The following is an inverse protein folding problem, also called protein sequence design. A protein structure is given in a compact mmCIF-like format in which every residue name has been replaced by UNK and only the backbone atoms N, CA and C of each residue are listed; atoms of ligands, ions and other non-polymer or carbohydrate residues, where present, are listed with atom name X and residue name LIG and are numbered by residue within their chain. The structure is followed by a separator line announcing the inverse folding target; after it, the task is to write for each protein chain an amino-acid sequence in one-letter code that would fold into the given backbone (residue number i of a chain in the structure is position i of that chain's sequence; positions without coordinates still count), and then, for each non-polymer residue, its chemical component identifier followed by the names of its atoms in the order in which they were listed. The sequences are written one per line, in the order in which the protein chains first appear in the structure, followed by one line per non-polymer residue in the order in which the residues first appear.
data_IF_697814633194
#
_entry.id   IF_697814633194
#
_cell.length_a   1.000
_cell.length_b   1.000
_cell.length_c   1.000
_cell.angle_alpha   90.00
_cell.angle_beta   90.00
_cell.angle_gamma   90.00
#
_symmetry.space_group_name_H-M   'P 1'
#
loop_
_entity.id
_entity.type
_entity.pdbx_description
1 polymer ?
#
# COMPACT_ATOMS: atom_id res chain seq x y z
N UNK A 1 47.73 -16.87 -18.78
CA UNK A 1 47.51 -15.39 -18.65
C UNK A 1 48.12 -14.24 -17.71
N UNK A 2 48.54 -13.51 -16.80
CA UNK A 2 48.85 -12.73 -15.96
C UNK A 2 47.54 -11.94 -15.63
N UNK A 3 46.80 -12.27 -14.46
CA UNK A 3 46.06 -11.33 -13.68
C UNK A 3 46.31 -10.15 -13.67
N UNK A 4 45.05 -8.75 -13.65
CA UNK A 4 45.07 -7.72 -14.00
C UNK A 4 45.69 -7.05 -12.50
N UNK A 5 46.47 -6.27 -12.12
CA UNK A 5 47.08 -5.80 -10.95
C UNK A 5 45.76 -5.01 -9.98
N UNK A 6 45.72 -5.28 -8.61
CA UNK A 6 44.47 -4.47 -8.44
C UNK A 6 44.56 -3.31 -8.10
N UNK A 7 43.54 -2.23 -8.13
CA UNK A 7 44.06 -1.01 -8.72
C UNK A 7 43.48 -0.45 -6.84
N UNK A 8 44.22 1.25 -7.00
CA UNK A 8 43.69 1.63 -5.74
C UNK A 8 42.06 2.09 -5.53
N UNK A 9 42.66 2.40 -3.99
CA UNK A 9 40.69 2.76 -3.45
C UNK A 9 40.58 4.05 -4.23
N UNK A 10 39.48 4.61 -4.99
CA UNK A 10 39.24 5.92 -5.29
C UNK A 10 38.96 6.92 -4.17
N UNK A 11 38.88 6.45 -2.59
CA UNK A 11 38.59 7.87 -1.81
C UNK A 11 39.99 8.11 -1.75
N UNK A 12 39.43 9.99 -1.70
CA UNK A 12 41.15 10.87 -1.77
C UNK A 12 41.82 10.79 -0.35
N UNK A 13 43.08 10.10 -0.63
CA UNK A 13 43.88 10.11 0.29
C UNK A 13 44.27 8.80 0.56
N UNK A 14 43.05 7.61 -0.26
CA UNK A 14 43.49 6.59 0.89
C UNK A 14 44.44 5.45 0.08
N UNK A 15 45.06 4.74 0.96
CA UNK A 15 46.44 4.02 0.18
C UNK A 15 45.71 2.72 0.11
N UNK A 16 44.69 2.69 0.41
CA UNK A 16 44.24 0.82 0.21
C UNK A 16 44.26 0.27 -1.23
N UNK A 17 43.68 -0.90 -1.59
CA UNK A 17 43.55 -1.82 -2.18
C UNK A 17 42.17 -1.58 -2.37
N UNK A 18 41.00 -0.95 -3.87
CA UNK A 18 40.05 -1.41 -4.13
C UNK A 18 39.60 -2.58 -4.33
N UNK A 19 38.49 -2.97 -3.83
CA UNK A 19 37.54 -4.17 -4.24
C UNK A 19 37.10 -3.81 -5.77
N UNK A 20 35.64 -4.83 -5.77
CA UNK A 20 35.38 -4.68 -7.04
C UNK A 20 34.21 -3.33 -7.53
N UNK A 21 34.07 -2.38 -6.09
CA UNK A 21 33.51 -0.65 -5.86
C UNK A 21 34.25 -0.17 -6.53
N UNK A 22 35.29 -0.10 -6.37
CA UNK A 22 36.75 0.62 -6.71
C UNK A 22 36.60 1.68 -5.64
N UNK A 23 36.36 0.87 -4.15
CA UNK A 23 36.62 1.49 -2.87
C UNK A 23 36.71 0.14 -1.98
N UNK A 24 38.73 0.74 -1.36
CA UNK A 24 38.67 -0.77 -0.38
C UNK A 24 37.42 -0.94 1.09
N UNK A 25 37.54 -1.78 1.51
CA UNK A 25 36.48 -2.66 2.74
C UNK A 25 36.09 -0.78 3.63
N UNK A 26 36.98 -0.42 4.41
CA UNK A 26 37.03 1.11 4.51
C UNK A 26 36.00 1.73 4.16
N UNK A 27 36.01 1.95 2.90
CA UNK A 27 35.16 3.05 2.15
C UNK A 27 34.12 2.24 1.25
N UNK A 28 33.92 1.38 1.32
CA UNK A 28 32.64 0.73 0.73
C UNK A 28 31.10 1.26 0.96
N UNK A 29 30.43 2.26 0.26
CA UNK A 29 29.17 2.37 0.53
C UNK A 29 28.44 1.41 0.45
N UNK A 30 27.35 1.19 1.30
CA UNK A 30 27.10 0.15 1.61
C UNK A 30 25.06 0.42 0.78
N UNK A 31 25.09 -1.02 -0.06
CA UNK A 31 24.35 -0.68 -1.14
C UNK A 31 22.41 -0.33 -0.59
N UNK A 32 22.27 0.27 -1.19
CA UNK A 32 20.88 0.93 -0.43
C UNK A 32 19.89 -0.03 -0.56
N UNK A 33 19.30 -0.62 0.14
CA UNK A 33 17.98 -1.14 0.44
C UNK A 33 17.58 -1.83 -0.70
N UNK A 34 16.98 -2.44 -1.21
CA UNK A 34 15.96 -2.71 -2.70
C UNK A 34 15.22 -1.78 -1.90
N UNK A 35 14.59 -1.16 -3.16
CA UNK A 35 13.53 -0.54 -3.57
C UNK A 35 12.01 -1.72 -3.26
N UNK A 36 11.32 -1.33 -2.49
CA UNK A 36 9.95 -1.78 -2.12
C UNK A 36 9.23 -2.31 -3.51
N UNK A 37 8.64 -3.05 -3.76
CA UNK A 37 7.74 -3.29 -4.80
C UNK A 37 6.40 -1.92 -4.95
N UNK A 38 6.41 -1.09 -6.05
CA UNK A 38 5.67 -0.25 -5.90
C UNK A 38 3.96 -0.93 -5.68
N UNK A 39 3.26 -0.76 -4.50
CA UNK A 39 1.67 -1.04 -4.96
C UNK A 39 1.09 -0.88 -6.10
N UNK A 40 0.03 -2.30 -5.78
CA UNK A 40 -1.25 -2.19 -6.88
C UNK A 40 -2.06 -0.91 -6.62
N UNK A 41 -2.11 -0.44 -8.06
CA UNK A 41 -3.47 0.55 -8.29
C UNK A 41 -4.42 0.31 -7.89
N UNK A 42 -5.28 1.13 -7.45
CA UNK A 42 -6.47 1.42 -6.94
C UNK A 42 -7.52 0.26 -8.08
N UNK A 43 -7.36 0.28 -9.30
CA UNK A 43 -7.83 -0.30 -10.12
C UNK A 43 -7.68 -2.11 -9.90
N UNK A 44 -6.20 -2.52 -10.29
CA UNK A 44 -6.34 -3.73 -9.72
C UNK A 44 -6.30 -4.13 -8.37
N UNK A 45 -6.66 -2.94 -7.58
CA UNK A 45 -7.30 -3.62 -6.11
C UNK A 45 -8.42 -3.68 -6.03
N UNK A 46 -9.33 -3.90 -7.02
CA UNK A 46 -10.96 -3.81 -7.46
C UNK A 46 -12.23 -2.74 -7.38
N UNK A 47 -10.98 -1.48 -7.67
CA UNK A 47 -11.67 0.11 -7.44
C UNK A 47 -11.53 0.47 -8.78
N UNK A 48 -12.27 -0.38 -10.03
CA UNK A 48 -12.61 -0.24 -11.30
C UNK A 48 -14.03 0.67 -11.83
N UNK A 49 -13.97 0.56 -13.13
CA UNK A 49 -15.05 1.49 -13.58
C UNK A 49 -16.61 0.89 -13.22
N UNK A 50 -15.92 -0.51 -12.99
CA UNK A 50 -17.52 -1.59 -12.82
C UNK A 50 -17.79 -0.97 -11.13
N UNK A 51 -17.00 -1.31 -10.57
CA UNK A 51 -17.18 -1.12 -9.01
C UNK A 51 -17.43 0.56 -8.96
N UNK A 52 -17.14 1.32 -9.24
CA UNK A 52 -17.54 3.03 -9.28
C UNK A 52 -18.79 2.89 -9.67
N UNK A 53 -19.59 2.89 -10.76
CA UNK A 53 -20.96 1.99 -11.45
C UNK A 53 -22.08 1.85 -10.25
N UNK A 54 -21.50 0.55 -9.78
CA UNK A 54 -22.49 -0.52 -9.17
C UNK A 54 -22.23 0.53 -7.47
N UNK A 55 -21.43 1.08 -7.25
CA UNK A 55 -21.31 1.65 -6.06
C UNK A 55 -22.08 2.41 -5.90
N UNK A 56 -22.01 3.67 -6.85
CA UNK A 56 -23.23 4.95 -7.03
C UNK A 56 -24.69 4.56 -7.48
N UNK A 57 -25.25 3.76 -8.06
CA UNK A 57 -26.34 3.00 -7.94
C UNK A 57 -26.63 2.59 -6.65
N UNK A 58 -25.58 1.63 -5.75
CA UNK A 58 -26.01 1.38 -4.79
C UNK A 58 -26.16 2.58 -3.48
N UNK A 59 -25.56 3.23 -3.78
CA UNK A 59 -25.71 4.48 -2.96
C UNK A 59 -27.21 5.19 -2.91
N UNK A 60 -27.96 5.50 -4.29
CA UNK A 60 -29.26 6.07 -4.72
C UNK A 60 -29.78 4.56 -4.34
N UNK A 61 -29.81 3.47 -4.13
CA UNK A 61 -30.87 2.85 -3.55
C UNK A 61 -30.56 3.10 -2.41
N UNK A 62 -29.53 3.19 -1.26
CA UNK A 62 -29.57 2.92 -0.11
C UNK A 62 -28.99 4.04 0.84
N UNK A 63 -29.60 5.29 0.62
CA UNK A 63 -29.21 7.00 1.08
C UNK A 63 -28.65 6.95 2.63
N UNK A 64 -29.55 5.72 3.54
CA UNK A 64 -29.05 6.47 5.08
C UNK A 64 -27.75 4.70 5.08
N UNK A 65 -27.15 5.78 5.99
CA UNK A 65 -25.90 4.90 6.88
C UNK A 65 -26.50 4.24 7.78
N UNK A 66 -26.61 2.54 7.41
CA UNK A 66 -26.76 1.66 8.59
C UNK A 66 -26.54 1.71 9.85
N UNK A 67 -25.30 2.32 10.33
CA UNK A 67 -24.88 2.47 11.15
C UNK A 67 -25.20 3.65 12.05
N UNK A 68 -25.47 4.54 11.65
CA UNK A 68 -26.45 5.91 12.48
C UNK A 68 -27.64 6.16 11.80
N UNK A 69 -28.06 6.32 10.64
CA UNK A 69 -29.01 6.67 10.12
C UNK A 69 -29.11 8.01 9.21
N UNK A 70 -28.01 8.69 9.43
CA UNK A 70 -27.42 9.85 8.90
C UNK A 70 -27.44 9.57 6.90
N UNK A 71 -27.45 10.78 6.02
CA UNK A 71 -26.84 10.26 4.89
C UNK A 71 -25.86 9.65 4.30
N UNK A 72 -26.09 8.32 3.57
CA UNK A 72 -25.26 7.62 3.91
C UNK A 72 -23.82 8.54 2.06
N UNK A 73 -22.62 8.36 2.16
CA UNK A 73 -21.88 8.73 0.91
C UNK A 73 -20.67 7.73 0.21
N UNK A 74 -20.70 6.51 1.24
CA UNK A 74 -19.66 5.40 0.82
C UNK A 74 -19.93 3.85 1.06
N UNK A 75 -20.14 3.50 -0.11
CA UNK A 75 -20.14 1.86 -0.16
C UNK A 75 -19.12 1.41 0.29
N UNK A 76 -18.89 0.33 1.09
CA UNK A 76 -18.35 -0.20 2.20
C UNK A 76 -18.32 -2.12 1.76
N UNK A 77 -17.59 -2.49 2.03
CA UNK A 77 -17.46 -3.80 1.93
C UNK A 77 -17.02 -4.29 3.28
N UNK A 78 -18.39 -5.32 4.07
CA UNK A 78 -18.58 -6.22 5.05
C UNK A 78 -16.96 -6.66 5.73
N UNK A 79 -17.04 -7.76 4.74
CA UNK A 79 -15.67 -8.49 5.04
C UNK A 79 -14.61 -7.88 4.67
N UNK A 80 -14.00 -6.93 3.79
CA UNK A 80 -13.08 -6.24 3.83
C UNK A 80 -12.17 -6.70 2.79
N UNK A 81 -13.02 -7.79 1.52
CA UNK A 81 -12.52 -8.17 0.47
C UNK A 81 -13.59 -7.02 -0.79
N UNK A 82 -12.49 -6.56 -1.15
CA UNK A 82 -12.89 -5.24 -2.29
C UNK A 82 -13.20 -5.96 -3.29
N UNK A 83 -13.46 -7.28 -3.99
CA UNK A 83 -13.48 -8.19 -4.96
C UNK A 83 -15.03 -8.79 -4.70
N UNK A 84 -15.24 -8.79 -3.64
CA UNK A 84 -16.58 -9.28 -3.21
C UNK A 84 -17.98 -7.90 -3.17
N UNK A 85 -18.26 -8.03 -4.27
CA UNK A 85 -19.29 -7.00 -4.77
C UNK A 85 -20.96 -7.42 -3.95
N UNK A 86 -20.57 -8.45 -3.95
CA UNK A 86 -22.36 -9.39 -3.66
C UNK A 86 -23.31 -8.17 -2.46
N UNK A 87 -24.50 -8.22 -2.58
CA UNK A 87 -24.98 -6.79 -2.47
C UNK A 87 -25.52 -7.11 -1.33
N UNK A 88 -25.23 -8.57 -0.12
CA UNK A 88 -25.34 -8.84 0.81
C UNK A 88 -23.83 -8.21 1.77
N UNK A 89 -23.13 -8.24 0.68
CA UNK A 89 -21.51 -8.14 1.67
C UNK A 89 -21.53 -6.23 1.61
N UNK A 90 -22.14 -5.41 0.98
CA UNK A 90 -22.05 -4.13 0.92
C UNK A 90 -22.94 -3.33 1.86
N UNK A 91 -22.28 -1.97 2.31
CA UNK A 91 -23.05 -1.10 3.35
C UNK A 91 -22.88 -0.50 3.12
N UNK A 92 -24.23 0.43 3.02
CA UNK A 92 -23.81 2.19 3.46
C UNK A 92 -23.78 2.74 4.83
N UNK A 93 -22.66 3.54 4.18
CA UNK A 93 -22.08 4.57 5.37
C UNK A 93 -21.42 5.82 5.27
N UNK A 94 -22.32 6.86 6.20
CA UNK A 94 -21.38 8.23 6.23
C UNK A 94 -20.01 8.36 6.59
N UNK A 95 -19.94 9.84 6.13
CA UNK A 95 -18.20 9.23 6.12
C UNK A 95 -17.58 9.32 7.79
N UNK A 96 -18.09 9.62 8.70
CA UNK A 96 -17.66 9.20 10.41
C UNK A 96 -17.92 8.11 10.55
N UNK A 97 -18.68 7.14 10.25
CA UNK A 97 -18.78 5.71 10.34
C UNK A 97 -17.68 4.84 9.90
N UNK A 98 -17.86 5.45 8.47
CA UNK A 98 -16.69 4.86 7.85
C UNK A 98 -15.15 4.88 8.00
N UNK A 99 -15.09 6.06 8.21
CA UNK A 99 -13.92 6.55 8.91
C UNK A 99 -13.25 5.83 9.93
N UNK A 100 -14.21 5.85 11.29
CA UNK A 100 -14.33 4.92 11.99
C UNK A 100 -14.03 3.53 12.26
N UNK A 101 -14.81 2.64 11.07
CA UNK A 101 -14.82 1.27 10.77
C UNK A 101 -13.14 1.09 10.05
N UNK A 102 -12.83 2.07 9.24
CA UNK A 102 -11.61 1.89 8.62
C UNK A 102 -10.32 1.74 9.82
N UNK A 103 -10.15 2.72 10.85
CA UNK A 103 -9.16 3.45 11.62
C UNK A 103 -9.30 1.75 12.87
N UNK A 104 -10.38 1.20 13.01
CA UNK A 104 -10.79 0.05 14.13
C UNK A 104 -10.26 -1.38 13.20
N UNK A 105 -11.08 -1.45 12.26
CA UNK A 105 -10.78 -3.09 11.15
C UNK A 105 -10.22 -3.35 10.37
N UNK A 106 -10.00 -2.15 9.68
CA UNK A 106 -9.25 -2.54 8.49
C UNK A 106 -7.99 -1.94 8.33
N UNK A 107 -7.41 -1.66 9.53
CA UNK A 107 -6.15 -1.28 9.52
C UNK A 107 -5.85 0.25 9.38
N UNK A 108 -6.78 1.39 9.30
CA UNK A 108 -6.08 2.77 8.99
C UNK A 108 -5.39 3.32 9.64
N UNK A 109 -4.24 4.37 9.67
CA UNK A 109 -3.32 4.99 10.35
C UNK A 109 -2.09 3.72 10.62
N UNK A 110 -2.08 2.53 10.13
CA UNK A 110 -0.83 2.04 11.25
C UNK A 110 -1.92 0.81 11.58
N UNK A 111 -2.97 0.98 11.92
CA UNK A 111 -3.65 0.15 12.89
C UNK A 111 -3.47 -1.15 12.53
N UNK A 112 -3.95 -2.19 13.89
CA UNK A 112 -3.76 -3.78 13.47
C UNK A 112 -5.33 -4.07 12.90
N UNK A 113 -4.90 -5.25 11.72
CA UNK A 113 -6.41 -5.67 11.07
C UNK A 113 -6.73 -6.24 12.30
N UNK A 114 -8.12 -5.86 12.85
CA UNK A 114 -9.39 -6.93 13.29
C UNK A 114 -10.48 -8.01 12.52
N UNK A 115 -10.76 -8.99 13.00
CA UNK A 115 -11.65 -10.06 11.96
C UNK A 115 -13.10 -8.91 12.41
N UNK A 116 -13.74 -9.44 11.66
CA UNK A 116 -15.29 -8.51 11.35
C UNK A 116 -16.34 -9.43 11.73
#
# INVERSE_FOLDING_TARGET
MPSRARRRCTASGCPGFAGTSGRCEQHEIPRPRPQPKPRPSSTALGYDYRWRKKSEAYLRANPTCVACGRPSQHTDHIDGDRTNWEPDNLQPLCLSCHSRKTATHDGGFGNRRTPR
#
